data_IF_754656025979
#
_entry.id   IF_754656025979
#
_cell.length_a   1.000
_cell.length_b   1.000
_cell.length_c   1.000
_cell.angle_alpha   90.00
_cell.angle_beta   90.00
_cell.angle_gamma   90.00
#
_symmetry.space_group_name_H-M   'P 1'
#
loop_
_entity.id
_entity.type
_entity.pdbx_description
1 polymer ?
#
# COMPACT_ATOMS: atom_id res chain seq x y z
N UNK A 1 -17.45 -3.23 0.81
CA UNK A 1 -19.25 -3.97 1.01
C UNK A 1 -19.03 -5.50 1.05
N UNK A 2 -18.40 -6.25 0.62
CA UNK A 2 -18.33 -7.84 1.10
C UNK A 2 -17.69 -7.97 2.44
N UNK A 3 -18.08 -8.77 3.46
CA UNK A 3 -16.75 -8.95 4.20
C UNK A 3 -15.94 -9.95 4.31
N UNK A 4 -16.55 -10.83 3.10
CA UNK A 4 -15.59 -12.14 2.05
C UNK A 4 -14.16 -11.14 1.50
N UNK A 5 -14.71 -10.36 0.51
CA UNK A 5 -13.53 -9.16 0.09
C UNK A 5 -12.72 -9.06 0.91
N UNK A 6 -13.02 -8.06 2.28
CA UNK A 6 -12.30 -7.20 2.92
C UNK A 6 -11.26 -7.81 3.59
N UNK A 7 -11.81 -9.23 4.20
CA UNK A 7 -10.67 -10.67 5.06
C UNK A 7 -10.02 -11.02 3.69
N UNK A 8 -10.42 -11.35 2.74
CA UNK A 8 -9.25 -11.93 1.44
C UNK A 8 -8.42 -10.80 1.26
N UNK A 9 -8.43 -9.82 1.09
CA UNK A 9 -8.03 -8.38 1.32
C UNK A 9 -6.21 -8.46 2.03
N UNK A 10 -7.49 -8.11 3.54
CA UNK A 10 -6.68 -8.25 4.15
C UNK A 10 -5.60 -9.67 5.07
N UNK A 11 -6.26 -10.42 4.52
CA UNK A 11 -5.28 -12.20 4.61
C UNK A 11 -4.08 -11.96 3.52
N UNK A 12 -4.16 -11.25 2.36
CA UNK A 12 -2.97 -10.79 1.69
C UNK A 12 -2.20 -10.07 1.83
N UNK A 13 -3.01 -8.91 2.78
CA UNK A 13 -1.97 -7.98 3.24
C UNK A 13 -1.19 -8.50 4.54
N UNK A 14 -1.69 -9.14 5.48
CA UNK A 14 -1.00 -9.58 6.35
C UNK A 14 0.04 -10.19 5.49
N UNK A 15 0.09 -10.84 4.80
CA UNK A 15 1.59 -11.97 4.71
C UNK A 15 2.49 -11.18 3.98
N UNK A 16 2.17 -9.71 3.51
CA UNK A 16 3.61 -8.53 3.41
C UNK A 16 3.96 -7.95 4.77
N UNK A 17 3.44 -8.55 5.62
CA UNK A 17 3.79 -7.89 6.63
C UNK A 17 5.20 -8.96 7.51
N UNK A 18 6.22 -7.96 7.63
CA UNK A 18 7.54 -8.79 8.31
C UNK A 18 7.72 -8.06 9.73
N UNK A 19 6.81 -7.02 9.99
CA UNK A 19 6.64 -6.36 11.41
C UNK A 19 5.67 -5.81 11.77
N UNK A 20 5.64 -5.35 13.00
CA UNK A 20 4.64 -4.39 13.41
C UNK A 20 4.15 -2.89 12.61
N UNK A 21 4.98 -2.57 11.82
CA UNK A 21 5.43 -1.50 11.20
C UNK A 21 3.93 -0.61 10.67
N UNK A 22 3.16 -1.64 10.46
CA UNK A 22 1.69 -0.86 9.74
C UNK A 22 0.42 -1.60 10.60
N UNK A 23 -0.40 -0.97 11.14
CA UNK A 23 -1.44 -1.80 11.44
C UNK A 23 -2.86 -1.82 10.52
N UNK A 24 -3.67 -3.16 10.28
CA UNK A 24 -4.17 -2.85 9.38
C UNK A 24 -6.15 -3.32 10.14
N UNK A 25 -6.76 -2.37 9.99
CA UNK A 25 -8.18 -2.99 10.53
C UNK A 25 -8.93 -3.02 9.33
N UNK A 26 -10.29 -3.96 9.14
CA UNK A 26 -11.09 -4.00 8.20
C UNK A 26 -12.56 -3.94 8.63
N UNK A 27 -13.12 -3.28 8.07
CA UNK A 27 -14.24 -2.81 7.81
C UNK A 27 -15.44 -2.90 6.62
N UNK A 28 -15.60 -4.12 6.75
CA UNK A 28 -16.95 -4.36 5.11
C UNK A 28 -17.85 -5.51 5.79
N UNK A 29 -18.74 -5.36 4.83
CA UNK A 29 -20.33 -5.91 4.65
C UNK A 29 -20.99 -5.10 6.11
N UNK A 30 -22.21 -5.37 6.30
CA UNK A 30 -22.93 -5.14 7.24
C UNK A 30 -23.69 -6.51 7.60
N UNK A 31 -24.30 -6.18 8.58
CA UNK A 31 -24.75 -7.10 9.79
C UNK A 31 -25.90 -7.87 9.47
N UNK A 32 -26.61 -7.81 8.28
CA UNK A 32 -27.85 -8.08 7.59
C UNK A 32 -27.81 -9.67 7.29
N UNK A 33 -28.29 -10.57 7.68
CA UNK A 33 -28.71 -11.74 7.34
C UNK A 33 -28.69 -12.51 5.83
N UNK A 34 -30.08 -11.53 5.87
CA UNK A 34 -30.31 -11.18 4.32
C UNK A 34 -30.02 -10.96 3.16
N UNK A 35 -28.98 -9.78 3.29
CA UNK A 35 -28.51 -8.83 2.50
C UNK A 35 -27.11 -8.48 2.88
N UNK A 36 -25.71 -9.13 3.39
CA UNK A 36 -24.85 -9.22 3.85
C UNK A 36 -23.61 -7.94 3.02
N UNK A 37 -24.59 -7.44 2.19
CA UNK A 37 -23.73 -6.36 0.92
C UNK A 37 -23.93 -5.10 1.84
N UNK A 38 -22.70 -4.33 2.19
CA UNK A 38 -23.04 -3.11 1.81
C UNK A 38 -21.82 -2.75 3.14
N UNK A 39 -21.46 -1.52 3.43
CA UNK A 39 -20.57 -0.64 4.00
C UNK A 39 -21.25 0.08 5.41
N UNK A 40 -20.89 -0.58 6.37
CA UNK A 40 -21.82 0.25 7.68
C UNK A 40 -20.94 1.34 8.17
N UNK A 41 -20.87 2.64 8.49
CA UNK A 41 -20.67 3.66 9.20
C UNK A 41 -20.10 3.63 9.90
N UNK A 42 -21.07 3.30 11.25
CA UNK A 42 -20.61 2.84 12.33
C UNK A 42 -19.01 1.69 12.38
N UNK A 43 -19.12 0.41 11.77
CA UNK A 43 -18.04 -0.15 11.56
C UNK A 43 -17.09 0.68 11.22
N UNK A 44 -17.03 1.30 9.72
CA UNK A 44 -15.63 2.15 9.67
C UNK A 44 -15.25 2.62 10.22
N UNK A 45 -15.64 3.44 11.29
CA UNK A 45 -15.81 4.17 12.34
C UNK A 45 -14.77 3.83 13.68
N UNK A 46 -15.34 2.79 14.19
CA UNK A 46 -15.27 1.87 14.89
C UNK A 46 -13.39 1.33 14.58
N UNK A 47 -12.97 0.56 13.35
CA UNK A 47 -12.02 0.05 12.50
C UNK A 47 -11.28 1.29 12.98
N UNK A 48 -11.78 2.50 12.43
CA UNK A 48 -10.29 3.79 12.54
C UNK A 48 -10.13 3.97 13.75
N UNK A 49 -10.97 4.09 14.82
CA UNK A 49 -10.58 4.28 16.18
C UNK A 49 -9.76 3.66 16.73
N UNK A 50 -9.77 2.03 16.45
CA UNK A 50 -8.56 0.95 16.68
C UNK A 50 -7.58 1.07 15.97
N UNK A 51 -6.91 1.89 15.29
CA UNK A 51 -5.76 2.05 15.33
C UNK A 51 -5.61 3.39 14.77
N UNK A 52 -6.48 4.40 15.72
CA UNK A 52 -6.04 5.88 16.07
C UNK A 52 -4.68 6.25 16.82
N UNK A 53 -4.11 5.36 17.45
CA UNK A 53 -2.57 5.77 17.91
C UNK A 53 -1.62 5.44 16.70
N UNK A 54 -1.75 5.52 15.45
CA UNK A 54 -0.97 5.83 14.23
C UNK A 54 -0.97 7.16 13.84
N UNK A 55 -0.03 7.68 13.30
CA UNK A 55 0.09 8.87 12.58
C UNK A 55 -0.57 9.19 11.65
N UNK A 56 -0.66 8.59 10.59
CA UNK A 56 -1.90 8.49 9.65
C UNK A 56 -2.68 7.13 9.37
N UNK A 57 -4.27 7.69 9.11
CA UNK A 57 -4.84 6.07 8.45
C UNK A 57 -4.97 6.49 7.00
N UNK A 58 -4.87 5.31 6.69
CA UNK A 58 -5.33 5.39 4.95
C UNK A 58 -6.53 4.74 4.56
N UNK A 59 -7.91 5.03 4.15
CA UNK A 59 -8.99 4.06 4.44
C UNK A 59 -8.63 3.61 2.55
N UNK A 60 -8.63 2.38 2.26
CA UNK A 60 -8.86 1.78 0.88
C UNK A 60 -10.38 1.38 1.30
N UNK A 61 -10.95 1.75 -0.47
CA UNK A 61 -12.23 0.79 -0.64
C UNK A 61 -12.37 0.37 -2.06
N UNK A 62 -13.77 -0.18 -1.97
CA UNK A 62 -14.02 -1.12 -3.27
C UNK A 62 -14.59 -0.77 -4.81
N UNK A 63 -16.18 0.05 -3.43
CA UNK A 63 -16.57 0.86 -4.87
C UNK A 63 -17.19 2.49 -4.18
N UNK A 64 -18.03 3.03 -5.14
CA UNK A 64 -17.33 4.97 -5.00
C UNK A 64 -19.06 5.05 -3.97
N UNK A 65 -20.04 3.83 -3.31
CA UNK A 65 -20.41 3.53 -2.54
C UNK A 65 -19.71 3.89 -0.93
N UNK A 66 -18.77 3.30 -1.11
CA UNK A 66 -18.05 3.32 0.25
C UNK A 66 -17.71 4.32 0.27
N UNK A 67 -17.48 5.28 -0.19
CA UNK A 67 -16.68 7.02 -0.01
C UNK A 67 -18.15 7.36 1.14
N UNK A 68 -19.19 7.35 0.88
CA UNK A 68 -20.45 8.17 1.34
C UNK A 68 -20.25 6.97 2.90
N UNK A 69 -20.04 6.04 2.98
CA UNK A 69 -20.35 5.49 4.18
C UNK A 69 -18.69 5.99 5.32
N UNK A 70 -17.73 6.28 4.50
CA UNK A 70 -16.48 6.79 4.67
C UNK A 70 -16.44 8.16 5.52
N UNK A 71 -17.29 8.86 4.84
CA UNK A 71 -17.37 10.48 4.77
C UNK A 71 -18.21 10.59 5.67
N UNK A 72 -19.42 9.68 6.29
CA UNK A 72 -20.23 9.90 7.36
C UNK A 72 -19.68 9.14 8.47
N UNK A 73 -18.59 8.43 8.56
CA UNK A 73 -17.95 8.02 9.44
C UNK A 73 -16.84 8.89 10.23
N UNK A 74 -16.11 9.83 8.75
CA UNK A 74 -15.15 10.80 9.16
C UNK A 74 -16.14 11.78 10.41
N UNK A 75 -17.33 12.40 9.92
CA UNK A 75 -18.52 13.06 10.72
C UNK A 75 -18.22 12.83 11.94
N UNK A 76 -18.45 11.25 12.53
CA UNK A 76 -18.48 10.77 13.67
C UNK A 76 -17.94 10.85 14.58
N UNK A 77 -16.48 10.76 13.86
CA UNK A 77 -15.13 10.68 14.80
C UNK A 77 -14.85 12.14 15.43
N UNK A 78 -13.69 12.02 16.21
CA UNK A 78 -13.51 13.52 16.89
C UNK A 78 -12.58 14.00 16.04
N UNK A 79 -12.06 15.13 16.15
CA UNK A 79 -11.82 16.14 14.87
C UNK A 79 -10.15 15.77 15.38
N UNK A 80 -9.55 15.15 16.35
CA UNK A 80 -8.60 14.88 16.02
C UNK A 80 -7.87 13.44 15.08
N UNK A 81 -8.42 12.71 15.27
CA UNK A 81 -8.44 11.79 14.77
C UNK A 81 -8.57 11.29 13.10
N UNK A 82 -10.11 12.32 12.91
CA UNK A 82 -10.34 12.74 11.73
C UNK A 82 -9.46 13.23 10.82
N UNK A 83 -8.90 14.14 11.32
CA UNK A 83 -7.70 14.68 10.50
C UNK A 83 -6.10 14.23 10.11
N UNK A 84 -6.14 12.76 10.67
CA UNK A 84 -5.12 11.91 10.47
C UNK A 84 -5.60 10.67 9.49
N UNK A 85 -6.92 10.63 9.06
CA UNK A 85 -7.30 9.97 7.88
C UNK A 85 -7.56 10.52 6.46
N UNK A 86 -7.07 9.88 5.49
CA UNK A 86 -6.81 9.56 4.64
C UNK A 86 -7.80 8.99 3.47
N UNK A 87 -8.37 9.73 2.51
CA UNK A 87 -9.70 8.12 1.85
C UNK A 87 -8.54 7.85 0.15
N UNK A 88 -8.64 7.18 -0.29
CA UNK A 88 -7.43 6.97 -1.34
C UNK A 88 -8.72 6.35 -2.16
N UNK A 89 -8.64 6.34 -3.59
CA UNK A 89 -9.45 5.98 -4.99
C UNK A 89 -8.37 4.30 -5.40
N UNK A 90 -7.44 3.86 -5.01
CA UNK A 90 -6.77 3.16 -5.76
C UNK A 90 -7.18 1.48 -5.79
N UNK A 91 -7.04 1.21 -6.36
CA UNK A 91 -7.55 -0.27 -6.75
C UNK A 91 -7.68 -1.07 -5.07
N UNK A 92 -8.62 -1.44 -5.03
CA UNK A 92 -8.28 -2.13 -3.61
C UNK A 92 -7.42 -3.40 -3.22
N UNK A 93 -7.30 -3.97 -4.05
CA UNK A 93 -6.49 -5.42 -3.88
C UNK A 93 -4.87 -4.82 -4.09
N UNK A 94 -4.55 -4.18 -5.23
CA UNK A 94 -3.03 -4.18 -5.28
C UNK A 94 -2.93 -2.75 -4.72
N UNK A 95 -3.82 -1.65 -4.70
CA UNK A 95 -3.38 -0.64 -3.69
C UNK A 95 -3.38 -1.04 -2.62
N UNK A 96 -4.01 -1.83 -1.63
CA UNK A 96 -3.62 -2.20 0.02
C UNK A 96 -2.40 -2.71 0.10
N UNK A 97 -2.36 -3.91 -0.91
CA UNK A 97 -1.03 -4.52 -0.92
C UNK A 97 0.36 -3.68 -1.03
N UNK A 98 0.17 -2.84 -2.19
CA UNK A 98 1.40 -1.61 -2.71
C UNK A 98 1.30 -0.60 -0.97
N UNK A 99 0.40 -0.42 -0.53
CA UNK A 99 0.34 0.66 0.63
C UNK A 99 0.76 0.06 1.53
N UNK A 100 -0.09 -1.27 1.97
CA UNK A 100 1.05 -2.26 2.86
C UNK A 100 2.47 -2.15 3.42
N UNK A 101 3.04 -2.41 2.11
CA UNK A 101 4.21 -2.31 2.07
C UNK A 101 5.34 -1.42 2.57
N UNK A 102 4.99 -0.42 1.59
CA UNK A 102 5.49 1.31 1.66
C UNK A 102 5.22 1.77 3.55
N UNK A 103 3.89 1.71 3.96
CA UNK A 103 3.85 1.99 5.00
C UNK A 103 4.51 1.11 6.04
N UNK A 104 4.96 -0.53 6.22
CA UNK A 104 5.78 -1.21 7.35
C UNK A 104 7.10 -0.77 6.60
N UNK A 105 7.58 -0.61 5.74
CA UNK A 105 9.00 0.49 5.55
C UNK A 105 8.76 1.35 5.98
N UNK A 106 8.29 2.18 6.51
CA UNK A 106 8.00 3.26 7.20
C UNK A 106 8.12 4.89 6.22
N UNK A 107 7.62 4.35 4.89
CA UNK A 107 7.27 5.57 4.48
C UNK A 107 5.97 6.85 4.63
N UNK A 108 6.42 8.07 4.69
CA UNK A 108 5.23 8.92 4.39
C UNK A 108 4.04 8.52 4.18
N UNK A 109 2.81 9.47 5.10
CA UNK A 109 1.25 9.05 4.31
C UNK A 109 1.37 8.92 2.49
N UNK A 110 2.07 10.36 2.24
CA UNK A 110 1.85 10.94 0.70
C UNK A 110 2.34 9.82 -0.34
N UNK A 111 3.81 9.39 0.16
CA UNK A 111 4.08 8.17 -0.57
C UNK A 111 3.60 7.08 -0.79
N UNK A 112 2.83 6.94 0.71
CA UNK A 112 2.11 5.32 0.57
C UNK A 112 0.66 5.08 -0.07
N UNK A 113 0.53 6.46 0.04
CA UNK A 113 -1.03 6.96 -1.41
C UNK A 113 -0.02 6.69 -2.99
N UNK A 114 0.52 7.83 -3.27
CA UNK A 114 1.52 7.30 -4.40
C UNK A 114 1.51 5.66 -5.14
N UNK A 115 2.20 4.91 -3.97
CA UNK A 115 2.60 3.70 -4.43
C UNK A 115 1.22 3.16 -4.24
N UNK A 116 0.06 3.11 -3.41
CA UNK A 116 -1.13 2.33 -3.49
C UNK A 116 -2.06 2.90 -5.25
N UNK A 117 -2.03 4.38 -5.96
CA UNK A 117 -2.60 4.57 -6.99
C UNK A 117 -1.96 4.30 -7.85
N UNK A 118 -0.01 4.06 -7.62
CA UNK A 118 0.15 3.25 -8.96
C UNK A 118 0.72 1.82 -8.96
N UNK A 119 -0.21 1.31 -8.16
CA UNK A 119 0.22 -0.27 -7.77
C UNK A 119 -0.52 -1.38 -9.04
N UNK A 120 -1.01 -0.70 -10.34
CA UNK A 120 -1.39 -1.24 -11.47
C UNK A 120 -0.46 -1.43 -12.64
N UNK A 121 0.41 -0.25 -12.60
CA UNK A 121 1.35 -0.25 -13.42
C UNK A 121 2.30 -1.64 -13.51
N UNK A 122 2.67 -2.53 -12.65
CA UNK A 122 3.44 -3.66 -12.95
C UNK A 122 2.45 -4.28 -13.99
N UNK A 123 1.19 -4.72 -13.39
CA UNK A 123 0.19 -5.29 -14.25
C UNK A 123 -0.22 -4.71 -15.71
N UNK A 124 0.03 -3.66 -15.77
CA UNK A 124 0.04 -2.72 -17.38
C UNK A 124 0.70 -3.18 -17.91
N UNK A 125 2.51 -3.43 -17.47
CA UNK A 125 3.90 -3.45 -18.23
C UNK A 125 3.69 -4.71 -18.36
N UNK A 126 3.04 -5.69 -17.69
CA UNK A 126 3.09 -7.25 -17.80
C UNK A 126 1.99 -7.45 -19.31
N UNK A 127 1.19 -6.81 -19.36
CA UNK A 127 0.11 -6.85 -20.43
C UNK A 127 0.50 -5.95 -21.43
N UNK A 128 1.86 -5.60 -21.62
CA UNK A 128 2.46 -4.36 -22.86
C UNK A 128 1.37 -3.32 -23.34
N UNK A 129 0.47 -3.23 -22.07
CA UNK A 129 -0.32 -1.46 -22.51
C UNK A 129 0.95 -0.46 -21.60
N UNK A 130 0.48 0.46 -22.24
CA UNK A 130 0.93 1.98 -22.34
C UNK A 130 0.65 2.70 -20.69
N UNK A 131 1.97 2.89 -19.93
CA UNK A 131 2.28 3.78 -18.77
C UNK A 131 1.45 4.84 -18.73
N UNK A 132 0.43 5.05 -17.51
CA UNK A 132 0.30 6.11 -17.75
C UNK A 132 0.93 7.35 -16.91
N UNK A 133 1.00 8.25 -18.10
CA UNK A 133 1.86 9.35 -17.49
C UNK A 133 1.78 9.75 -16.08
N UNK A 134 2.90 8.90 -15.52
CA UNK A 134 3.48 8.83 -13.97
C UNK A 134 3.42 10.81 -13.28
N UNK A 135 3.23 11.26 -12.91
CA UNK A 135 3.60 12.43 -12.06
C UNK A 135 5.20 11.56 -11.72
N UNK A 136 6.40 12.59 -12.80
CA UNK A 136 7.69 11.96 -12.56
C UNK A 136 8.22 11.05 -11.25
N UNK A 137 8.35 9.69 -11.71
CA UNK A 137 8.68 8.76 -10.78
C UNK A 137 9.74 9.50 -10.82
N UNK A 138 10.69 9.93 -9.50
CA UNK A 138 12.15 10.56 -8.90
C UNK A 138 13.07 9.61 -9.59
N UNK A 139 13.46 9.44 -10.78
CA UNK A 139 14.48 8.73 -11.45
C UNK A 139 15.85 8.80 -10.07
N UNK A 140 15.83 8.06 -9.92
CA UNK A 140 17.10 8.09 -8.67
C UNK A 140 18.67 8.78 -9.34
N UNK A 141 18.35 9.78 -8.55
CA UNK A 141 19.75 10.52 -8.81
C UNK A 141 21.04 9.44 -8.89
N UNK A 142 21.66 9.46 -10.17
CA UNK A 142 23.14 8.54 -9.96
C UNK A 142 23.90 8.63 -8.87
N UNK A 143 23.74 7.40 -7.82
CA UNK A 143 24.62 7.46 -6.92
C UNK A 143 26.39 8.28 -7.17
N UNK A 144 26.80 8.80 -6.28
CA UNK A 144 27.93 9.42 -6.46
C UNK A 144 28.91 8.37 -6.41
N UNK A 145 29.67 7.75 -7.29
CA UNK A 145 30.27 6.47 -7.55
C UNK A 145 31.17 6.46 -6.35
N UNK A 146 31.92 7.64 -5.94
CA UNK A 146 33.22 7.70 -5.15
C UNK A 146 33.06 6.22 -3.95
N UNK A 147 32.01 6.52 -2.84
CA UNK A 147 32.22 5.52 -1.94
C UNK A 147 30.87 4.17 -2.32
N UNK A 148 30.15 4.45 -3.75
CA UNK A 148 29.10 3.32 -3.87
C UNK A 148 29.66 2.02 -3.93
N UNK A 149 29.12 0.78 -3.13
CA UNK A 149 29.61 -0.71 -3.50
C UNK A 149 28.39 -1.49 -3.97
N UNK A 150 28.87 -2.22 -5.36
CA UNK A 150 27.97 -2.80 -5.97
C UNK A 150 28.05 -4.18 -5.95
N UNK A 151 27.02 -5.11 -5.73
CA UNK A 151 26.23 -6.42 -5.84
C UNK A 151 25.63 -6.67 -7.11
N UNK A 152 26.19 -7.79 -7.90
CA UNK A 152 25.17 -8.48 -9.02
C UNK A 152 24.81 -9.81 -8.44
N UNK A 153 23.30 -9.84 -8.36
CA UNK A 153 22.86 -10.61 -7.61
C UNK A 153 21.81 -11.57 -8.86
N UNK A 154 21.84 -12.88 -9.29
CA UNK A 154 20.93 -13.64 -10.22
C UNK A 154 19.36 -14.04 -9.37
N UNK A 155 18.50 -13.67 -9.87
CA UNK A 155 17.28 -13.96 -8.86
C UNK A 155 16.90 -15.23 -10.07
N UNK A 156 16.84 -16.59 -9.01
CA UNK A 156 16.40 -17.67 -9.16
C UNK A 156 15.06 -17.82 -9.21
N UNK A 157 14.27 -16.84 -8.57
CA UNK A 157 12.80 -17.02 -8.95
C UNK A 157 12.34 -16.94 -10.16
N UNK A 158 11.17 -18.16 -10.53
CA UNK A 158 10.76 -18.26 -11.67
C UNK A 158 9.96 -17.42 -12.14
N UNK A 159 9.51 -16.52 -11.51
CA UNK A 159 8.67 -15.11 -11.42
C UNK A 159 9.18 -14.01 -11.46
N UNK A 160 10.95 -14.18 -11.27
CA UNK A 160 11.58 -12.61 -10.55
C UNK A 160 11.18 -12.11 -9.66
N UNK A 161 11.05 -10.84 -9.53
CA UNK A 161 10.75 -10.14 -8.28
C UNK A 161 9.61 -9.46 -8.12
N UNK A 162 8.51 -10.82 -8.09
CA UNK A 162 7.12 -10.39 -7.92
C UNK A 162 6.90 -10.09 -6.38
N UNK A 163 5.62 -9.19 -6.29
CA UNK A 163 4.85 -8.59 -4.89
C UNK A 163 5.12 -9.29 -3.24
N UNK A 164 5.22 -10.57 -3.44
CA UNK A 164 5.86 -11.17 -2.12
C UNK A 164 7.81 -11.21 -2.12
N UNK A 165 8.36 -11.38 -3.16
CA UNK A 165 9.81 -11.41 -2.68
C UNK A 165 10.56 -10.03 -2.84
N UNK A 166 9.50 -9.18 -3.56
CA UNK A 166 10.23 -7.64 -3.46
C UNK A 166 9.57 -6.99 -1.90
N UNK A 167 8.56 -7.72 -1.40
CA UNK A 167 8.37 -6.84 0.21
C UNK A 167 9.35 -7.10 0.71
N UNK A 168 9.54 -8.49 1.26
CA UNK A 168 10.73 -9.13 1.67
C UNK A 168 12.36 -7.96 1.50
N UNK A 169 12.44 -7.85 0.17
CA UNK A 169 13.58 -6.93 0.14
C UNK A 169 13.61 -5.87 0.60
N UNK A 170 12.11 -5.11 0.57
CA UNK A 170 11.95 -3.58 0.53
C UNK A 170 12.32 -3.35 2.43
N UNK A 171 11.03 -4.41 2.74
CA UNK A 171 11.32 -4.97 4.36
C UNK A 171 12.76 -4.91 4.95
N UNK A 172 13.62 -6.18 4.12
CA UNK A 172 14.89 -5.94 4.51
C UNK A 172 15.88 -5.08 4.71
N UNK A 173 15.89 -4.05 3.28
CA UNK A 173 16.56 -2.82 3.31
C UNK A 173 15.79 -1.45 4.10
N UNK A 174 14.75 -1.49 4.78
CA UNK A 174 14.13 -0.72 5.80
C UNK A 174 15.08 -0.27 6.87
N UNK A 175 15.90 -1.24 7.44
CA UNK A 175 16.70 -1.53 8.42
C UNK A 175 18.07 -0.44 7.99
N UNK A 176 18.31 -0.31 7.47
CA UNK A 176 19.86 0.32 6.35
C UNK A 176 19.61 2.09 6.28
N UNK A 177 20.48 2.24 7.23
CA UNK A 177 20.26 4.03 6.60
C UNK A 177 21.89 4.08 5.66
N UNK A 178 21.45 4.21 4.45
CA UNK A 178 22.18 3.75 2.86
C UNK A 178 21.48 4.18 1.87
N UNK A 179 21.46 5.13 1.20
CA UNK A 179 21.27 5.36 -0.45
C UNK A 179 21.27 4.07 -1.49
N UNK A 180 20.11 3.40 -1.42
CA UNK A 180 20.50 2.15 -1.63
C UNK A 180 18.96 2.29 -3.81
N UNK A 181 20.00 2.02 -4.48
CA UNK A 181 19.37 1.44 -5.69
C UNK A 181 19.87 0.15 -6.36
N UNK A 182 18.77 -0.10 -7.01
CA UNK A 182 18.34 -1.47 -7.67
C UNK A 182 18.67 -0.89 -9.40
N UNK A 183 19.86 -1.80 -10.06
CA UNK A 183 19.51 -1.85 -11.37
C UNK A 183 19.33 -3.35 -12.17
N UNK A 184 18.32 -2.94 -13.22
CA UNK A 184 18.11 -3.87 -13.98
C UNK A 184 17.94 -3.65 -15.85
N UNK A 185 19.28 -4.18 -16.35
CA UNK A 185 19.02 -3.77 -17.83
C UNK A 185 19.32 -2.30 -18.11
N UNK A 186 20.16 -1.35 -17.33
CA UNK A 186 19.95 0.08 -17.55
C UNK A 186 18.75 1.11 -16.89
N UNK A 187 17.73 -0.10 -16.21
CA UNK A 187 17.10 0.74 -15.25
C UNK A 187 17.15 1.11 -13.74
N UNK A 188 17.36 2.12 -12.94
CA UNK A 188 17.64 2.40 -11.95
C UNK A 188 16.03 2.64 -11.30
N UNK A 189 16.18 1.61 -9.69
CA UNK A 189 15.06 1.98 -9.13
C UNK A 189 15.39 2.26 -7.25
N UNK A 190 15.26 2.85 -6.91
CA UNK A 190 15.20 2.83 -5.38
C UNK A 190 14.47 1.65 -4.54
N UNK A 191 14.51 0.76 -3.84
CA UNK A 191 14.17 -0.26 -3.19
C UNK A 191 13.13 0.11 -1.84
N UNK A 192 12.28 1.24 -2.12
CA UNK A 192 11.96 1.71 -1.18
C UNK A 192 9.80 1.61 -1.32
N UNK A 193 10.03 1.00 -2.17
CA UNK A 193 7.86 0.49 -2.54
C UNK A 193 8.29 -0.76 -3.27
N UNK A 194 6.91 -1.17 -3.98
CA UNK A 194 6.50 -1.90 -4.98
C UNK A 194 6.45 -1.66 -6.17
N UNK A 195 6.63 -0.45 -6.47
CA UNK A 195 6.17 -0.21 -7.80
C UNK A 195 7.84 0.30 -8.99
#
# INVERSE_FOLDING_TARGET
HSARLGEGVGELARQMLMNDGCKLAIAAGIDDPTSPIGTDPIKVMEAIESVADADHILVMMDIGSALLSAETALDLLDPATAAKVRLCAAPLVEGTLAATVSAAAGAGIDKVIEDAMNALEAKRVQLGLPSQPQHAALTAAPIDDRDARSVSVVIQNHNGLHVRPASKLVAALAGFNADLVLEKGGKCVTPDSLN
#
